data_IF_928990442229
#
_entry.id   IF_928990442229
#
_cell.length_a   1.000
_cell.length_b   1.000
_cell.length_c   1.000
_cell.angle_alpha   90.00
_cell.angle_beta   90.00
_cell.angle_gamma   90.00
#
_symmetry.space_group_name_H-M   'P 1'
#
loop_
_entity.id
_entity.type
_entity.pdbx_description
1 polymer ?
#
# COMPACT_ATOMS: atom_id res chain seq x y z
N UNK A 1 -23.85 -5.08 -2.99
CA UNK A 1 -24.35 -4.00 -2.78
C UNK A 1 -23.42 -3.89 -3.92
N UNK A 2 -23.32 -2.24 -4.20
CA UNK A 2 -22.46 -1.56 -5.23
C UNK A 2 -21.27 -1.07 -4.39
N UNK A 3 -20.03 -1.51 -5.43
CA UNK A 3 -18.28 -1.07 -4.35
C UNK A 3 -18.22 0.36 -4.25
N UNK A 4 -17.73 1.14 -3.21
CA UNK A 4 -17.49 2.16 -2.99
C UNK A 4 -16.15 2.23 -3.19
N UNK A 5 -15.36 3.01 -3.24
CA UNK A 5 -13.74 3.08 -3.97
C UNK A 5 -13.60 4.72 -3.14
N UNK A 6 -12.06 4.53 -2.93
CA UNK A 6 -11.08 6.24 -2.82
C UNK A 6 -9.92 5.76 -3.69
N UNK A 7 -9.85 7.20 -4.33
CA UNK A 7 -8.71 7.03 -5.23
C UNK A 7 -7.89 7.64 -5.10
N UNK A 8 -6.59 7.51 -4.81
CA UNK A 8 -5.91 8.53 -4.16
C UNK A 8 -4.66 8.98 -5.05
N UNK A 9 -4.37 10.50 -4.84
CA UNK A 9 -3.13 10.66 -5.65
C UNK A 9 -1.81 10.44 -4.59
N UNK A 10 -0.99 10.83 -5.43
CA UNK A 10 0.36 10.35 -4.39
C UNK A 10 0.57 11.55 -3.66
N UNK A 11 -0.10 13.03 -3.69
CA UNK A 11 0.18 13.65 -2.66
C UNK A 11 -0.61 13.73 -1.15
N UNK A 12 -1.89 13.03 -1.33
CA UNK A 12 -2.90 12.07 -0.41
C UNK A 12 -2.06 10.81 0.25
N UNK A 13 -1.22 10.02 -0.52
CA UNK A 13 -0.39 9.15 -0.04
C UNK A 13 0.56 9.58 0.94
N UNK A 14 1.41 10.65 0.29
CA UNK A 14 1.96 11.14 0.96
C UNK A 14 1.78 11.85 2.79
N UNK A 15 0.76 12.61 2.01
CA UNK A 15 -0.15 13.51 3.35
C UNK A 15 -0.63 12.48 4.17
N UNK A 16 -1.11 11.17 3.84
CA UNK A 16 -1.32 10.41 5.09
C UNK A 16 0.33 9.35 5.20
N UNK A 17 0.47 9.43 4.53
CA UNK A 17 2.05 9.43 5.14
C UNK A 17 2.78 9.81 6.29
N UNK A 18 2.45 11.06 6.41
CA UNK A 18 2.78 12.66 7.25
C UNK A 18 2.10 12.35 8.57
N UNK A 19 1.15 11.92 8.25
CA UNK A 19 0.01 11.71 9.38
C UNK A 19 0.55 10.13 10.53
N UNK A 20 0.82 9.31 9.70
CA UNK A 20 1.35 7.86 10.25
C UNK A 20 2.36 8.27 11.02
N UNK A 21 3.33 9.27 10.19
CA UNK A 21 4.60 9.47 10.60
C UNK A 21 4.38 10.18 11.98
N UNK A 22 3.58 11.57 12.05
CA UNK A 22 3.01 11.94 13.67
C UNK A 22 2.44 11.33 14.91
N UNK A 23 1.53 10.10 14.05
CA UNK A 23 1.37 8.70 15.07
C UNK A 23 2.49 8.37 15.68
N UNK A 24 3.27 7.91 14.98
CA UNK A 24 4.50 7.09 15.14
C UNK A 24 5.25 7.47 16.54
N UNK A 25 5.41 9.05 15.89
CA UNK A 25 6.49 10.03 16.72
C UNK A 25 6.02 10.56 17.78
N UNK A 26 4.31 10.94 18.04
CA UNK A 26 3.78 11.00 19.61
C UNK A 26 3.37 10.14 20.36
N UNK A 27 4.09 8.77 20.16
CA UNK A 27 3.83 7.69 21.15
C UNK A 27 4.82 7.42 21.83
N UNK A 28 6.45 8.34 21.39
CA UNK A 28 7.86 8.13 21.98
C UNK A 28 8.41 6.68 21.23
N UNK A 29 8.00 6.17 21.11
CA UNK A 29 8.28 4.88 20.57
C UNK A 29 9.48 5.23 19.41
N UNK A 30 10.49 4.36 18.90
CA UNK A 30 11.53 4.62 17.60
C UNK A 30 11.68 3.42 17.27
N UNK A 31 12.03 2.95 16.10
CA UNK A 31 12.69 1.83 15.34
C UNK A 31 14.41 1.75 15.51
N UNK A 32 14.68 0.84 15.54
CA UNK A 32 16.16 0.41 15.13
C UNK A 32 16.11 -0.07 13.30
N UNK A 33 14.76 -0.44 13.07
CA UNK A 33 14.84 -0.90 12.15
C UNK A 33 13.67 -0.62 11.70
N UNK A 34 13.58 -0.23 9.63
CA UNK A 34 12.47 -0.31 9.13
C UNK A 34 11.49 -1.75 7.96
N UNK A 35 10.79 -2.10 8.48
CA UNK A 35 10.86 -3.73 7.50
C UNK A 35 9.38 -3.42 6.30
N UNK A 36 9.93 -2.89 5.02
CA UNK A 36 8.55 -2.70 4.39
C UNK A 36 8.10 -3.79 3.70
N UNK A 37 6.60 -4.06 3.53
CA UNK A 37 5.98 -5.14 2.52
C UNK A 37 6.16 -4.75 1.24
N UNK A 38 6.81 -5.28 0.43
CA UNK A 38 6.72 -5.21 -1.27
C UNK A 38 5.60 -6.10 -1.86
N UNK A 39 5.01 -5.38 -2.48
CA UNK A 39 5.11 -3.85 -3.56
C UNK A 39 4.75 -2.77 -2.87
N UNK A 40 3.34 -2.93 -2.35
CA UNK A 40 2.40 -1.76 -1.29
C UNK A 40 3.21 -0.89 -0.80
N UNK A 41 3.88 -1.58 0.49
CA UNK A 41 4.61 -0.55 1.75
C UNK A 41 5.76 0.22 1.16
N UNK A 42 6.20 -0.09 -0.17
CA UNK A 42 7.47 0.67 -0.43
C UNK A 42 7.67 2.31 -0.45
N UNK A 43 6.46 2.43 -0.86
CA UNK A 43 6.40 3.99 -0.79
C UNK A 43 5.94 4.56 0.59
N UNK A 44 5.48 3.88 1.16
CA UNK A 44 5.06 4.63 2.55
C UNK A 44 6.35 4.35 3.30
N UNK A 45 7.12 3.18 3.30
CA UNK A 45 8.19 3.56 3.98
C UNK A 45 9.30 4.39 3.29
N UNK A 46 9.65 4.49 2.34
CA UNK A 46 10.43 5.67 2.10
C UNK A 46 10.15 7.10 2.34
N UNK A 47 8.35 7.26 2.65
CA UNK A 47 8.06 8.57 3.07
C UNK A 47 8.27 8.88 4.39
N UNK A 48 8.26 7.39 5.02
CA UNK A 48 8.67 7.27 6.58
C UNK A 48 10.07 7.31 6.93
N UNK A 49 10.89 7.09 6.11
CA UNK A 49 12.36 7.95 6.26
C UNK A 49 12.86 8.86 5.68
N UNK A 50 11.88 9.70 5.61
CA UNK A 50 12.30 11.04 4.73
C UNK A 50 11.82 11.62 5.70
N UNK A 51 11.00 11.03 6.74
CA UNK A 51 10.05 12.46 7.98
C UNK A 51 11.52 12.13 9.25
N UNK A 52 11.38 11.26 9.45
CA UNK A 52 12.35 10.28 10.51
C UNK A 52 14.05 11.31 9.81
N UNK A 53 14.25 11.37 8.75
CA UNK A 53 15.28 11.57 8.48
C UNK A 53 15.59 13.26 8.52
N UNK A 54 14.37 13.77 8.26
CA UNK A 54 14.41 15.30 8.52
C UNK A 54 14.37 16.13 10.42
N UNK A 55 14.54 14.89 11.31
CA UNK A 55 14.77 14.74 12.33
C UNK A 55 15.61 14.42 12.69
N UNK A 56 16.85 13.86 11.87
CA UNK A 56 18.42 13.21 12.11
C UNK A 56 18.14 11.77 12.92
N UNK A 57 16.46 12.09 12.76
CA UNK A 57 16.69 9.81 13.05
C UNK A 57 16.96 8.99 11.88
N UNK A 58 18.06 8.35 11.76
CA UNK A 58 18.19 7.24 10.70
C UNK A 58 18.25 5.84 10.88
N UNK A 59 17.39 5.03 10.50
CA UNK A 59 17.04 3.84 10.72
C UNK A 59 17.23 2.97 9.37
N UNK A 60 18.07 1.88 9.49
CA UNK A 60 18.40 1.11 8.30
C UNK A 60 16.91 0.32 7.66
N UNK A 61 16.88 -0.08 6.53
CA UNK A 61 15.33 -0.69 6.33
C UNK A 61 15.60 -1.77 5.34
N UNK A 62 15.04 -2.79 5.70
CA UNK A 62 14.71 -3.72 4.39
C UNK A 62 13.61 -3.95 3.62
N UNK A 63 13.34 -4.10 2.23
CA UNK A 63 12.04 -4.72 1.66
C UNK A 63 11.73 -6.02 1.70
N UNK A 64 10.58 -6.77 1.95
CA UNK A 64 10.09 -8.43 2.00
C UNK A 64 9.30 -8.03 1.11
N UNK A 65 9.15 -8.44 -0.11
CA UNK A 65 8.72 -8.99 -1.47
C UNK A 65 7.52 -10.27 -0.03
N UNK A 66 6.21 -9.82 -0.67
CA UNK A 66 5.06 -10.63 0.10
C UNK A 66 4.50 -11.13 -1.53
N UNK A 67 3.95 -12.40 -1.52
CA UNK A 67 3.20 -12.76 -2.39
C UNK A 67 2.57 -13.55 -2.13
N UNK A 68 0.68 -13.44 -2.11
CA UNK A 68 -0.16 -14.43 -1.89
C UNK A 68 -0.87 -15.39 -3.05
N UNK A 69 -0.48 -16.63 -2.17
CA UNK A 69 -0.90 -18.13 -3.02
C UNK A 69 -1.86 -17.78 -3.19
N UNK A 70 -2.93 -17.74 -4.13
CA UNK A 70 -4.38 -18.57 -3.52
C UNK A 70 -4.21 -20.06 -4.47
N UNK A 71 -3.77 -21.05 -4.27
CA UNK A 71 -3.63 -22.34 -4.84
C UNK A 71 -5.09 -22.94 -4.29
N UNK A 72 -5.77 -23.72 -5.29
CA UNK A 72 -7.20 -24.42 -4.74
C UNK A 72 -6.36 -25.48 -3.91
N UNK A 73 -7.59 -25.39 -2.27
CA UNK A 73 -7.31 -26.05 -1.40
C UNK A 73 -6.27 -25.78 0.17
N UNK A 74 -5.62 -24.84 -0.28
CA UNK A 74 -4.71 -24.09 0.61
C UNK A 74 -5.22 -22.86 1.14
N UNK A 75 -5.22 -22.44 2.74
CA UNK A 75 -5.50 -21.15 3.28
C UNK A 75 -4.22 -20.09 2.46
N UNK A 76 -4.42 -19.27 2.14
CA UNK A 76 -3.22 -18.74 1.20
C UNK A 76 -1.88 -18.66 1.95
N UNK A 77 -0.97 -19.01 1.21
CA UNK A 77 0.39 -19.09 1.96
C UNK A 77 1.41 -18.19 1.30
N UNK A 78 1.84 -17.13 2.43
CA UNK A 78 2.76 -15.90 2.19
C UNK A 78 3.96 -16.30 2.14
N UNK A 79 4.53 -15.94 0.56
CA UNK A 79 6.23 -16.68 0.15
C UNK A 79 6.49 -15.09 0.97
N UNK A 80 7.86 -15.21 1.34
CA UNK A 80 8.91 -13.84 1.74
C UNK A 80 10.56 -14.54 1.05
N UNK A 81 10.64 -13.64 0.23
CA UNK A 81 12.06 -13.71 0.06
C UNK A 81 13.23 -12.64 0.44
N UNK A 82 14.32 -13.32 0.31
CA UNK A 82 15.32 -12.42 1.36
C UNK A 82 15.54 -12.74 2.51
N UNK A 83 17.37 -12.12 3.07
CA UNK A 83 17.44 -12.77 4.39
C UNK A 83 17.20 -10.91 4.98
N UNK A 84 16.94 -11.04 6.23
CA UNK A 84 16.60 -10.13 6.87
C UNK A 84 17.28 -9.99 8.61
N UNK A 85 18.21 -9.43 8.80
CA UNK A 85 18.38 -9.50 9.82
C UNK A 85 18.28 -7.88 10.75
N UNK A 86 17.54 -8.53 11.45
CA UNK A 86 16.79 -7.64 13.08
C UNK A 86 16.79 -8.48 14.11
N UNK A 87 17.83 -8.88 14.29
CA UNK A 87 18.13 -9.46 16.07
C UNK A 87 18.49 -8.58 17.22
N UNK A 88 17.54 -8.73 17.87
CA UNK A 88 17.27 -7.39 19.47
C UNK A 88 16.94 -7.14 18.79
N UNK A 89 16.27 -6.39 17.61
CA UNK A 89 16.43 -5.10 17.38
C UNK A 89 14.44 -4.51 17.61
N UNK A 90 14.47 -3.53 17.90
CA UNK A 90 13.09 -2.84 17.79
C UNK A 90 12.62 -2.58 15.90
N UNK A 91 11.60 -3.24 15.59
CA UNK A 91 11.58 -3.09 14.23
C UNK A 91 9.99 -2.43 13.63
N UNK A 92 10.23 -1.40 13.11
CA UNK A 92 8.62 -1.09 12.39
C UNK A 92 8.30 -1.67 11.19
N UNK A 93 7.32 -2.71 11.21
CA UNK A 93 6.72 -3.26 9.87
C UNK A 93 5.60 -2.36 9.22
N UNK A 94 6.16 -1.78 7.97
CA UNK A 94 5.28 -0.84 7.29
C UNK A 94 4.81 -2.08 5.78
N UNK A 95 3.57 -1.63 5.53
CA UNK A 95 2.97 -1.72 4.63
C UNK A 95 1.61 -0.79 4.42
N UNK A 96 1.01 -0.60 2.87
CA UNK A 96 -0.05 0.48 2.32
C UNK A 96 -1.38 -0.05 3.31
N UNK A 97 -2.14 -1.23 3.28
CA UNK A 97 -3.21 -1.32 3.71
C UNK A 97 -3.04 -2.50 4.51
N UNK A 98 -3.46 -2.54 6.19
CA UNK A 98 -3.99 -3.81 6.70
C UNK A 98 -5.66 -4.22 6.03
N UNK A 99 -5.50 -4.88 4.81
CA UNK A 99 -6.83 -5.50 4.59
C UNK A 99 -7.17 -6.77 5.28
N UNK A 100 -6.92 -8.13 4.95
CA UNK A 100 -7.24 -9.04 5.77
C UNK A 100 -6.34 -9.38 6.96
N UNK A 101 -5.18 -8.68 6.66
CA UNK A 101 -4.49 -8.53 7.66
C UNK A 101 -3.03 -9.68 7.87
N UNK A 102 -3.24 -10.86 6.76
CA UNK A 102 -2.60 -12.08 6.76
C UNK A 102 -1.10 -11.59 6.47
N UNK A 103 -0.26 -10.72 5.28
CA UNK A 103 1.05 -10.24 5.12
C UNK A 103 1.56 -9.91 6.28
N UNK A 104 0.99 -8.55 7.19
CA UNK A 104 1.34 -8.19 8.83
C UNK A 104 1.44 -9.55 9.71
N UNK A 105 0.10 -9.77 9.42
CA UNK A 105 0.81 -11.31 10.61
C UNK A 105 1.38 -12.27 10.37
N UNK A 106 2.11 -12.65 9.43
CA UNK A 106 3.26 -14.05 8.84
C UNK A 106 4.46 -12.46 8.83
N UNK A 107 4.63 -11.41 8.65
CA UNK A 107 5.67 -11.11 8.12
C UNK A 107 6.32 -10.86 9.64
N UNK A 108 5.10 -9.93 10.37
CA UNK A 108 5.59 -9.82 11.79
C UNK A 108 6.09 -11.27 12.83
N UNK A 109 5.04 -12.34 13.05
CA UNK A 109 5.81 -13.56 13.41
C UNK A 109 7.19 -13.85 12.94
N UNK A 110 7.22 -13.71 11.33
CA UNK A 110 8.82 -14.10 10.65
C UNK A 110 10.11 -13.56 11.84
N UNK A 111 9.40 -12.11 11.75
CA UNK A 111 10.82 -10.94 11.98
C UNK A 111 11.32 -11.43 13.56
N UNK A 112 9.87 -11.79 14.44
CA UNK A 112 10.11 -12.01 15.93
C UNK A 112 10.55 -13.65 15.78
N UNK A 113 10.41 -14.60 14.81
CA UNK A 113 11.02 -15.79 15.11
C UNK A 113 12.87 -15.47 14.42
N UNK A 114 12.94 -14.41 13.63
CA UNK A 114 14.82 -14.22 13.24
C UNK A 114 14.77 -13.12 14.87
N UNK A 115 14.85 -13.03 16.09
CA UNK A 115 15.45 -12.60 17.29
C UNK A 115 14.83 -10.90 17.44
N UNK A 116 13.66 -10.65 16.88
CA UNK A 116 13.30 -8.79 16.96
C UNK A 116 13.28 -9.17 18.05
N UNK A 117 13.45 -8.12 18.93
CA UNK A 117 13.31 -7.42 20.42
C UNK A 117 11.50 -7.01 20.41
N UNK A 118 11.23 -5.98 19.32
CA UNK A 118 9.63 -6.00 19.23
C UNK A 118 10.06 -5.53 17.64
N UNK A 119 8.26 -5.74 17.34
CA UNK A 119 7.80 -5.60 16.05
C UNK A 119 6.57 -4.67 16.39
N UNK A 120 6.14 -3.06 15.84
CA UNK A 120 5.49 -2.97 15.35
C UNK A 120 4.99 -2.57 14.30
N UNK A 121 3.84 -2.19 14.33
CA UNK A 121 2.73 -2.43 12.89
C UNK A 121 2.08 -0.79 12.31
N UNK A 122 2.71 -0.56 10.87
CA UNK A 122 2.32 0.79 11.03
C UNK A 122 1.65 0.73 9.15
N UNK A 123 0.25 1.18 9.23
CA UNK A 123 -0.43 1.22 7.72
C UNK A 123 -1.11 2.79 7.52
N UNK A 124 -0.68 2.86 5.99
CA UNK A 124 -2.14 3.77 5.75
C UNK A 124 -3.60 3.76 6.08
N UNK A 125 -4.27 2.84 6.03
CA UNK A 125 -5.51 2.13 6.32
C UNK A 125 -5.49 1.05 6.59
N UNK A 126 -6.82 1.01 7.25
CA UNK A 126 -7.12 -0.33 7.83
C UNK A 126 -8.34 -0.78 7.78
N UNK A 127 -8.74 -1.78 7.30
CA UNK A 127 -9.86 -2.75 6.43
C UNK A 127 -11.55 -2.93 8.30
N UNK A 128 -12.25 -2.79 7.89
CA UNK A 128 -12.85 -2.98 9.14
C UNK A 128 -13.15 -4.61 9.83
N UNK A 129 -12.73 -5.89 8.50
CA UNK A 129 -12.39 -6.83 8.65
C UNK A 129 -11.07 -7.59 9.12
N UNK A 130 -9.74 -6.37 8.92
CA UNK A 130 -8.78 -7.46 9.32
C UNK A 130 -8.29 -7.65 10.48
N UNK A 131 -8.03 -8.85 10.50
CA UNK A 131 -7.81 -10.14 11.82
C UNK A 131 -6.31 -9.18 12.62
N UNK A 132 -5.89 -8.46 11.91
CA UNK A 132 -4.78 -7.72 12.56
C UNK A 132 -5.15 -6.24 12.73
N UNK A 133 -5.09 -5.67 13.76
CA UNK A 133 -5.24 -3.85 13.98
C UNK A 133 -3.73 -3.48 13.96
N UNK A 134 -3.35 -2.79 12.99
CA UNK A 134 -2.08 -2.08 13.14
C UNK A 134 -1.75 -1.27 14.10
N UNK A 135 -0.99 -1.45 15.17
CA UNK A 135 0.01 -0.05 16.44
C UNK A 135 -0.21 1.12 15.39
N UNK A 136 0.12 1.36 14.36
CA UNK A 136 -0.02 2.58 13.82
C UNK A 136 -1.02 2.03 12.50
N UNK A 137 -2.23 3.39 12.60
CA UNK A 137 -3.03 3.35 11.45
C UNK A 137 -3.49 4.63 11.26
N UNK A 138 -3.57 4.99 9.51
CA UNK A 138 -4.51 6.90 10.22
C UNK A 138 -6.11 6.47 9.70
N UNK A 139 -6.27 5.99 8.59
CA UNK A 139 -7.70 5.70 8.39
C UNK A 139 -8.18 4.52 8.29
N UNK A 140 -9.62 4.28 9.06
CA UNK A 140 -10.28 3.01 8.62
C UNK A 140 -11.25 3.28 7.88
N UNK A 141 -11.55 2.16 7.10
CA UNK A 141 -12.20 2.21 5.57
C UNK A 141 -12.90 1.25 5.22
N UNK A 142 -14.10 0.46 4.95
CA UNK A 142 -14.35 -0.50 3.73
C UNK A 142 -14.39 -0.58 2.38
N UNK A 143 -13.98 1.20 1.59
CA UNK A 143 -13.99 1.29 0.34
C UNK A 143 -13.00 0.58 -0.09
N UNK A 144 -12.76 -0.01 -1.16
CA UNK A 144 -11.76 0.14 -1.98
C UNK A 144 -10.97 1.11 -2.52
N UNK A 145 -9.48 0.61 -1.96
CA UNK A 145 -8.92 1.70 -2.39
C UNK A 145 -7.92 1.61 -2.90
N UNK A 146 -7.43 2.51 -4.28
CA UNK A 146 -7.18 2.89 -5.81
C UNK A 146 -5.85 3.49 -5.20
N UNK A 147 -4.65 2.82 -4.84
CA UNK A 147 -3.22 3.59 -4.41
C UNK A 147 -3.03 4.42 -6.11
N UNK A 148 -2.21 5.40 -5.80
CA UNK A 148 -1.43 6.18 -7.52
C UNK A 148 -0.79 4.67 -7.91
N UNK A 149 -0.01 4.02 -6.74
CA UNK A 149 1.29 3.58 -7.53
C UNK A 149 0.47 1.50 -7.76
N UNK A 150 -0.97 1.55 -8.22
CA UNK A 150 -1.40 0.06 -8.38
C UNK A 150 -2.77 0.16 -9.60
N UNK A 151 -2.70 1.51 -9.59
CA UNK A 151 -4.08 1.87 -10.57
C UNK A 151 -4.13 1.13 -11.63
N UNK A 152 -3.66 0.96 -12.81
CA UNK A 152 -3.37 -0.08 -13.99
C UNK A 152 -3.52 -1.43 -13.53
N UNK A 153 -3.39 -1.70 -12.27
CA UNK A 153 -3.66 -3.40 -11.98
C UNK A 153 -4.67 -3.21 -11.08
N UNK A 154 -5.31 -2.59 -10.78
CA UNK A 154 -6.80 -2.29 -10.53
C UNK A 154 -8.18 -2.39 -11.44
N UNK A 155 -7.43 -1.61 -12.53
CA UNK A 155 -8.28 -1.30 -13.82
C UNK A 155 -8.59 -2.75 -14.33
N UNK A 156 -7.37 -3.21 -14.96
CA UNK A 156 -7.00 -4.86 -15.09
C UNK A 156 -8.16 -5.35 -14.12
N UNK A 157 -7.86 -5.77 -12.78
CA UNK A 157 -8.65 -6.18 -12.25
C UNK A 157 -10.36 -5.94 -12.19
N UNK A 158 -10.96 -4.98 -12.55
CA UNK A 158 -12.15 -4.48 -12.46
C UNK A 158 -12.82 -5.10 -13.85
N UNK A 159 -12.01 -4.82 -14.65
CA UNK A 159 -12.38 -4.99 -16.18
C UNK A 159 -12.36 -6.49 -16.49
N UNK A 160 -11.60 -7.25 -15.80
CA UNK A 160 -11.45 -9.42 -15.82
C UNK A 160 -12.78 -9.33 -14.85
N UNK A 161 -12.49 -9.01 -13.93
CA UNK A 161 -14.27 -9.25 -13.03
C UNK A 161 -14.97 -9.03 -14.00
N UNK A 162 -15.84 -7.70 -14.41
CA UNK A 162 -16.76 -7.73 -14.99
C UNK A 162 -16.89 -8.78 -16.35
N UNK A 163 -15.81 -8.85 -16.86
CA UNK A 163 -16.13 -9.54 -18.20
C UNK A 163 -16.47 -10.73 -17.90
N UNK A 164 -16.12 -11.46 -16.53
CA UNK A 164 -15.87 -12.89 -16.25
C UNK A 164 -17.54 -12.94 -15.36
N UNK A 165 -18.09 -11.72 -15.28
CA UNK A 165 -19.39 -11.50 -14.51
C UNK A 165 -20.27 -11.31 -15.44
N UNK A 166 -20.64 -11.03 -16.99
CA UNK A 166 -21.41 -11.07 -17.69
C UNK A 166 -21.52 -9.76 -18.58
N UNK A 167 -20.61 -8.61 -17.56
CA UNK A 167 -20.97 -7.01 -18.12
C UNK A 167 -21.30 -6.77 -19.39
N UNK A 168 -22.16 -5.27 -19.38
CA UNK A 168 -22.30 -4.73 -20.36
C UNK A 168 -21.78 -3.65 -20.49
N UNK A 169 -21.14 -2.83 -21.72
CA UNK A 169 -20.23 -1.72 -21.46
C UNK A 169 -20.78 -0.72 -20.54
N UNK A 170 -22.24 -0.58 -20.34
CA UNK A 170 -22.93 0.49 -19.27
C UNK A 170 -22.23 0.09 -18.10
N UNK A 171 -22.82 -0.94 -17.87
CA UNK A 171 -22.15 -1.33 -16.81
C UNK A 171 -20.58 -1.54 -16.35
N UNK A 172 -20.08 -1.68 -17.13
CA UNK A 172 -18.90 -1.14 -16.95
C UNK A 172 -17.71 0.49 -17.08
N UNK A 173 -18.88 1.24 -17.51
CA UNK A 173 -18.63 2.42 -17.33
C UNK A 173 -19.10 2.87 -15.73
N UNK A 174 -19.89 2.56 -15.36
CA UNK A 174 -20.75 2.79 -14.01
C UNK A 174 -19.69 2.35 -13.26
N UNK A 175 -18.94 1.19 -13.03
CA UNK A 175 -18.37 0.80 -11.98
C UNK A 175 -16.67 1.47 -12.48
N UNK A 176 -15.97 1.74 -13.69
CA UNK A 176 -14.72 2.15 -13.89
C UNK A 176 -14.92 3.74 -13.90
N UNK A 177 -16.00 4.45 -14.56
CA UNK A 177 -15.38 5.44 -14.72
C UNK A 177 -16.84 6.76 -13.75
N UNK A 178 -18.32 5.89 -13.35
CA UNK A 178 -18.11 6.82 -12.13
C UNK A 178 -18.45 6.81 -10.45
N UNK A 179 -17.62 5.43 -10.71
CA UNK A 179 -17.67 5.00 -9.29
C UNK A 179 -15.95 5.08 -8.64
N UNK A 180 -15.48 4.72 -9.62
CA UNK A 180 -13.68 4.53 -9.50
C UNK A 180 -12.95 5.73 -9.90
N UNK A 181 -13.91 6.69 -10.58
CA UNK A 181 -13.06 7.85 -10.80
C UNK A 181 -12.15 7.49 -11.66
N UNK A 182 -11.71 6.26 -12.77
CA UNK A 182 -10.89 6.18 -13.79
C UNK A 182 -11.36 7.21 -15.06
N UNK A 183 -10.12 7.85 -15.46
CA UNK A 183 -10.52 8.96 -16.37
C UNK A 183 -10.43 8.57 -17.83
N UNK A 184 -10.54 9.06 -19.14
CA UNK A 184 -10.82 8.55 -20.53
C UNK A 184 -9.20 8.03 -20.44
N UNK A 185 -8.26 9.52 -20.15
CA UNK A 185 -6.59 9.02 -20.56
C UNK A 185 -5.89 7.94 -19.43
N UNK A 186 -6.34 7.77 -18.43
CA UNK A 186 -6.25 6.51 -17.81
C UNK A 186 -6.02 4.89 -18.36
N UNK A 187 -7.59 5.14 -19.29
CA UNK A 187 -8.35 3.74 -19.75
C UNK A 187 -7.16 3.80 -21.11
N UNK A 188 -7.22 5.13 -21.31
CA UNK A 188 -6.30 5.16 -22.76
C UNK A 188 -5.06 4.60 -22.88
N UNK A 189 -4.14 5.47 -21.69
CA UNK A 189 -2.97 4.56 -21.63
C UNK A 189 -2.78 2.81 -20.88
N UNK A 190 -3.85 2.52 -20.59
CA UNK A 190 -4.10 0.96 -20.40
C UNK A 190 -3.95 0.33 -21.32
N UNK A 191 -5.00 0.57 -22.40
CA UNK A 191 -5.51 -0.22 -23.62
C UNK A 191 -4.01 -0.02 -24.29
N UNK A 192 -3.35 0.98 -23.87
CA UNK A 192 -1.82 0.76 -24.95
C UNK A 192 -1.00 0.14 -24.15
N UNK A 193 -0.66 -0.28 -22.63
CA UNK A 193 -0.10 -1.10 -22.11
C UNK A 193 -0.81 -2.72 -22.41
N UNK A 194 -2.51 -2.89 -22.48
CA UNK A 194 -2.72 -4.01 -22.53
C UNK A 194 -2.85 -4.67 -23.91
N UNK A 195 -2.16 -3.93 -25.12
CA UNK A 195 -1.40 -4.41 -26.14
C UNK A 195 -0.57 -5.14 -26.60
N UNK A 196 0.17 -5.06 -25.69
CA UNK A 196 1.68 -5.63 -25.46
C UNK A 196 2.04 -6.34 -24.81
N UNK A 197 0.91 -7.05 -23.63
CA UNK A 197 0.57 -8.11 -23.35
C UNK A 197 -0.41 -8.88 -23.15
N UNK A 198 -0.33 -10.10 -22.99
CA UNK A 198 -1.66 -10.82 -23.31
C UNK A 198 -2.38 -10.84 -22.28
N UNK A 199 -2.61 -9.86 -21.22
CA UNK A 199 -2.44 -9.36 -20.12
C UNK A 199 -4.30 -9.81 -19.62
N UNK A 200 -4.95 -9.05 -20.94
CA UNK A 200 -6.22 -9.47 -21.18
C UNK A 200 -6.69 -10.72 -21.95
N UNK A 201 -8.28 -11.09 -21.52
CA UNK A 201 -8.63 -12.41 -22.39
C UNK A 201 -9.61 -11.67 -23.27
N UNK A 202 -9.85 -12.07 -24.59
CA UNK A 202 -11.25 -11.39 -25.48
C UNK A 202 -12.15 -10.74 -25.22
N UNK A 203 -12.76 -11.25 -24.09
CA UNK A 203 -14.05 -10.50 -23.78
C UNK A 203 -14.08 -9.41 -22.68
N UNK A 204 -12.46 -9.34 -22.00
CA UNK A 204 -11.94 -8.19 -20.93
C UNK A 204 -11.84 -7.04 -22.48
N UNK A 205 -11.25 -7.40 -23.13
CA UNK A 205 -10.58 -6.38 -24.50
C UNK A 205 -11.57 -5.77 -24.87
N UNK A 206 -12.77 -6.33 -25.38
CA UNK A 206 -14.31 -5.90 -25.68
C UNK A 206 -14.78 -5.17 -25.09
N UNK A 207 -14.94 -5.59 -23.87
CA UNK A 207 -15.23 -4.13 -22.72
C UNK A 207 -14.24 -2.60 -22.31
N UNK A 208 -13.10 -2.85 -22.77
CA UNK A 208 -12.35 -1.87 -22.63
C UNK A 208 -12.48 -0.98 -24.02
N UNK A 209 -12.61 -1.77 -25.00
CA UNK A 209 -12.91 -1.20 -26.74
C UNK A 209 -13.88 -0.39 -26.31
N UNK A 210 -15.08 -0.98 -25.91
CA UNK A 210 -16.23 -0.30 -26.13
C UNK A 210 -16.27 0.94 -24.83
N UNK A 211 -15.93 0.88 -23.18
CA UNK A 211 -15.45 1.59 -23.03
C UNK A 211 -14.65 3.23 -23.51
N UNK A 212 -13.10 2.97 -23.97
CA UNK A 212 -12.71 3.80 -25.13
C UNK A 212 -13.92 4.26 -26.10
N UNK A 213 -14.48 3.52 -27.06
CA UNK A 213 -15.12 4.17 -28.07
C UNK A 213 -16.26 4.74 -27.29
N UNK A 214 -17.20 4.47 -26.32
CA UNK A 214 -18.13 5.43 -25.25
C UNK A 214 -17.57 6.89 -25.04
N UNK A 215 -16.34 6.51 -24.81
CA UNK A 215 -15.80 7.99 -24.33
C UNK A 215 -15.27 9.23 -26.07
N UNK A 216 -14.95 8.25 -26.66
CA UNK A 216 -15.02 9.31 -28.20
C UNK A 216 -16.15 9.78 -28.85
N UNK A 217 -17.11 8.89 -28.09
CA UNK A 217 -18.44 9.34 -28.63
C UNK A 217 -18.58 11.07 -28.06
N UNK A 218 -19.08 10.47 -26.59
CA UNK A 218 -18.86 11.95 -25.53
C UNK A 218 -18.23 12.88 -25.84
N UNK A 219 -16.28 12.83 -26.50
CA UNK A 219 -16.04 14.01 -26.62
C UNK A 219 -16.43 14.95 -28.27
N UNK A 220 -16.93 13.94 -28.78
CA UNK A 220 -17.91 14.42 -30.18
C UNK A 220 -18.79 15.27 -30.23
N UNK A 221 -19.80 14.92 -28.88
CA UNK A 221 -20.80 15.49 -28.20
C UNK A 221 -20.88 16.73 -27.94
N UNK A 222 -19.99 17.11 -27.23
CA UNK A 222 -19.57 18.18 -26.64
C UNK A 222 -18.66 19.43 -27.41
N UNK A 223 -18.33 19.22 -28.39
CA UNK A 223 -17.46 19.96 -29.56
C UNK A 223 -18.85 20.20 -31.29
N UNK A 224 -19.60 20.45 -30.88
CA UNK A 224 -20.79 21.77 -31.64
C UNK A 224 -20.39 22.88 -31.45
N UNK A 225 -19.73 23.79 -32.94
CA UNK A 225 -18.78 24.78 -33.09
C UNK A 225 -20.49 25.94 -32.74
N UNK A 226 -20.76 26.44 -31.54
CA UNK A 226 -21.45 27.80 -31.89
C UNK A 226 -20.88 28.52 -32.70
N UNK A 227 -21.47 28.75 -33.80
CA UNK A 227 -20.80 29.39 -34.82
C UNK A 227 -20.59 30.92 -34.83
N UNK A 228 -19.49 31.39 -35.49
CA UNK A 228 -19.33 32.83 -35.83
C UNK A 228 -17.94 32.66 -37.20
N UNK A 229 -18.94 32.85 -38.13
CA UNK A 229 -18.26 33.48 -39.25
C UNK A 229 -17.55 34.31 -39.28
N UNK A 230 -16.02 34.58 -39.26
CA UNK A 230 -15.56 36.00 -39.73
C UNK A 230 -14.30 35.40 -40.36
N UNK A 231 -14.57 36.52 -41.45
CA UNK A 231 -13.82 36.55 -43.09
C UNK A 231 -12.65 37.39 -42.89
N UNK A 232 -11.34 36.63 -43.02
CA UNK A 232 -9.92 37.59 -43.53
C UNK A 232 -9.62 37.52 -44.74
N UNK A 233 -9.92 38.99 -44.86
CA UNK A 233 -9.55 39.68 -46.06
C UNK A 233 -7.83 40.05 -46.23
N UNK A 234 -7.07 40.01 -47.23
CA UNK A 234 -5.75 40.15 -47.47
C UNK A 234 -4.82 41.02 -46.88
N UNK A 235 -4.19 41.54 -46.63
CA UNK A 235 -3.00 42.08 -47.24
C UNK A 235 -1.80 42.06 -46.55
N UNK A 236 -0.35 41.76 -47.32
CA UNK A 236 -0.02 42.05 -48.07
C UNK A 236 1.54 43.12 -47.19
N UNK A 237 2.74 42.43 -47.67
CA UNK A 237 3.55 43.54 -47.59
C UNK A 237 4.64 43.04 -46.47
N UNK A 238 6.19 42.96 -46.33
CA UNK A 238 7.23 42.82 -47.05
C UNK A 238 8.40 42.73 -46.35
N UNK A 239 9.46 41.62 -46.65
CA UNK A 239 10.38 41.68 -45.91
C UNK A 239 11.45 42.38 -46.28
N UNK A 240 12.10 43.08 -45.12
CA UNK A 240 13.72 44.15 -45.24
C UNK A 240 14.29 44.02 -44.31
N UNK A 241 15.65 43.61 -44.76
CA UNK A 241 16.46 43.07 -44.37
C UNK A 241 17.70 44.41 -43.65
N UNK A 242 18.28 44.33 -42.42
CA UNK A 242 19.14 44.33 -41.97
C UNK A 242 19.61 44.69 -39.90
N UNK A 243 20.39 44.46 -39.28
CA UNK A 243 21.06 44.70 -38.21
C UNK A 243 21.90 45.98 -37.65
N UNK A 244 21.88 46.51 -36.88
CA UNK A 244 22.79 45.93 -35.69
C UNK A 244 22.23 45.97 -34.70
N UNK A 245 23.51 45.57 -33.50
CA UNK A 245 24.29 45.73 -32.43
C UNK A 245 24.16 46.58 -31.61
N UNK A 246 23.44 45.99 -29.79
CA UNK A 246 23.11 46.96 -28.81
C UNK A 246 23.13 46.29 -27.50
N UNK A 247 24.18 46.34 -26.54
CA UNK A 247 23.99 45.89 -24.92
C UNK A 247 22.40 45.94 -24.12
N UNK A 248 22.46 45.43 -23.43
CA UNK A 248 22.30 45.37 -22.16
C UNK A 248 21.13 44.53 -21.09
N UNK A 249 21.33 44.48 -20.32
CA UNK A 249 20.32 44.64 -19.28
C UNK A 249 19.57 43.20 -19.22
N UNK A 250 20.01 42.31 -17.96
CA UNK A 250 18.97 41.33 -16.93
C UNK A 250 17.81 42.07 -16.60
N UNK A 251 16.62 41.22 -16.51
CA UNK A 251 15.59 42.00 -15.62
C UNK A 251 14.86 40.61 -15.28
N UNK A 252 14.72 40.51 -14.49
CA UNK A 252 13.96 39.39 -13.73
C UNK A 252 12.24 39.82 -14.04
N UNK A 253 11.96 38.53 -14.49
CA UNK A 253 10.33 38.10 -14.87
C UNK A 253 9.80 37.17 -13.80
N UNK A 254 8.96 37.88 -12.83
CA UNK A 254 8.04 37.10 -11.37
C UNK A 254 6.71 37.15 -12.64
N UNK A 255 6.75 35.22 -12.55
CA UNK A 255 5.39 34.82 -12.99
C UNK A 255 4.63 34.57 -12.12
N UNK A 256 3.78 36.27 -12.10
CA UNK A 256 2.60 35.75 -11.05
C UNK A 256 1.54 34.49 -11.91
N UNK A 257 1.71 33.57 -10.95
CA UNK A 257 0.50 32.71 -11.31
C UNK A 257 -0.23 32.76 -9.81
N UNK A 258 -1.70 33.36 -10.63
CA UNK A 258 -3.06 33.36 -9.62
C UNK A 258 -3.59 31.58 -9.48
N UNK A 259 -3.44 31.34 -8.68
CA UNK A 259 -4.09 30.04 -7.82
C UNK A 259 -5.73 30.50 -7.69
N UNK A 260 -6.26 29.89 -8.36
CA UNK A 260 -7.70 29.71 -8.06
C UNK A 260 -7.88 28.12 -7.21
N UNK A 261 -8.49 28.70 -6.48
CA UNK A 261 -8.90 27.56 -5.06
C UNK A 261 -9.66 26.18 -5.51
N UNK A 262 -8.94 25.31 -5.12
CA UNK A 262 -10.28 23.86 -5.40
C UNK A 262 -10.63 23.59 -3.81
N UNK A 263 -11.36 23.08 -3.98
CA UNK A 263 -11.90 22.81 -2.21
C UNK A 263 -11.18 21.85 -1.53
N UNK A 264 -10.65 21.87 -0.72
CA UNK A 264 -9.99 20.56 0.11
C UNK A 264 -11.40 20.07 0.96
N UNK A 265 -12.03 19.23 0.82
CA UNK A 265 -12.49 18.39 1.74
C UNK A 265 -11.64 18.48 3.12
N UNK A 266 -12.15 18.92 4.34
CA UNK A 266 -10.97 19.28 5.71
C UNK A 266 -10.98 17.98 6.32
N UNK A 267 -9.64 16.93 6.26
CA UNK A 267 -9.00 16.15 6.96
C UNK A 267 -9.71 16.30 8.39
N UNK A 268 -10.30 15.35 9.29
CA UNK A 268 -10.80 15.27 10.51
C UNK A 268 -9.74 15.98 11.32
N UNK A 269 -9.86 16.58 12.18
CA UNK A 269 -8.91 16.85 13.22
C UNK A 269 -8.64 15.78 14.72
N UNK A 270 -7.04 15.87 14.43
CA UNK A 270 -6.95 15.18 15.64
C UNK A 270 -7.23 15.46 17.05
N UNK A 271 -7.73 16.84 17.66
CA UNK A 271 -8.04 16.75 18.82
C UNK A 271 -9.62 16.51 19.31
N UNK A 272 -9.46 15.24 19.93
CA UNK A 272 -10.78 14.71 20.66
C UNK A 272 -10.62 13.47 21.93
N UNK A 273 -8.86 13.66 22.62
CA UNK A 273 -8.78 12.75 23.89
C UNK A 273 -7.98 13.18 24.48
N UNK A 274 -8.25 14.57 25.16
CA UNK A 274 -7.62 14.77 26.49
C UNK A 274 -8.70 15.16 27.03
N UNK A 275 -8.99 14.53 28.58
CA UNK A 275 -9.86 14.87 29.45
C UNK A 275 -10.94 13.51 30.33
N UNK A 276 -10.31 12.85 31.66
CA UNK A 276 -11.70 12.69 32.49
C UNK A 276 -11.20 10.82 32.65
N UNK A 277 -10.16 10.92 33.61
CA UNK A 277 -10.78 11.49 35.04
C UNK A 277 -9.96 10.86 36.22
N UNK A 278 -9.21 11.10 36.73
CA UNK A 278 -8.81 10.18 38.29
C UNK A 278 -10.17 9.60 39.61
N UNK A 279 -10.20 8.93 40.19
CA UNK A 279 -10.61 8.83 41.36
C UNK A 279 -11.62 7.66 41.14
N UNK A 280 -11.26 6.53 41.76
CA UNK A 280 -11.48 6.40 43.32
C UNK A 280 -10.47 4.99 43.59
N UNK A 281 -9.89 4.95 44.73
CA UNK A 281 -10.00 3.98 45.46
C UNK A 281 -10.51 3.26 46.48
N UNK A 282 -11.12 2.06 46.40
CA UNK A 282 -11.55 1.16 47.64
C UNK A 282 -10.61 0.28 47.41
N UNK A 283 -9.80 -0.19 48.68
CA UNK A 283 -9.70 -1.41 49.22
C UNK A 283 -10.55 -2.10 49.69
N UNK A 284 -10.10 -3.95 49.52
CA UNK A 284 -11.77 -4.69 50.15
C UNK A 284 -11.28 -6.12 49.65
N UNK A 285 -10.18 -6.64 50.73
CA UNK A 285 -10.24 -8.45 50.80
C UNK A 285 -10.48 -9.72 49.44
N UNK A 286 -9.37 -10.18 49.67
CA UNK A 286 -8.87 -11.44 49.94
C UNK A 286 -10.35 -12.30 50.17
N UNK A 287 -10.32 -13.50 49.12
CA UNK A 287 -10.81 -14.67 48.89
C UNK A 287 -10.09 -15.54 48.45
N UNK A 288 -9.38 -16.64 48.79
CA UNK A 288 -8.73 -17.72 48.33
C UNK A 288 -9.44 -18.87 48.39
N UNK A 289 -9.30 -19.73 46.84
CA UNK A 289 -10.14 -20.64 46.91
C UNK A 289 -9.28 -21.60 46.28
N UNK A 290 -9.58 -23.06 46.51
CA UNK A 290 -8.10 -24.42 46.66
C UNK A 290 -7.84 -24.92 45.19
N UNK A 291 -7.06 -25.28 45.35
CA UNK A 291 -6.27 -26.04 44.59
C UNK A 291 -6.98 -27.70 44.73
N UNK A 292 -6.97 -28.25 43.42
CA UNK A 292 -7.51 -29.69 43.47
C UNK A 292 -6.83 -30.35 41.88
N UNK A 293 -6.13 -30.95 43.00
CA UNK A 293 -5.99 -32.09 42.18
C UNK A 293 -5.31 -32.83 40.93
N UNK A 294 -3.97 -33.38 40.09
CA UNK A 294 -4.22 -33.76 38.87
C UNK A 294 -4.45 -35.31 39.63
N UNK A 295 -4.71 -36.15 37.70
CA UNK A 295 -4.88 -37.28 38.25
C UNK A 295 -3.90 -38.26 37.72
N UNK A 296 -2.97 -38.75 38.30
CA UNK A 296 -1.93 -39.98 37.73
C UNK A 296 -2.63 -41.23 36.89
N UNK A 297 -1.43 -41.52 36.56
CA UNK A 297 -1.23 -43.03 35.84
C UNK A 297 -0.47 -42.58 34.60
N UNK A 298 0.20 -42.79 33.79
CA UNK A 298 0.94 -44.53 34.26
C UNK A 298 2.53 -44.42 34.27
N UNK A 299 2.99 -45.04 35.15
CA UNK A 299 4.72 -45.61 34.88
C UNK A 299 5.26 -46.03 33.70
N UNK A 300 6.58 -45.53 33.16
CA UNK A 300 7.99 -45.77 33.61
C UNK A 300 8.35 -47.31 32.81
N UNK A 301 9.51 -46.93 32.40
CA UNK A 301 10.40 -48.22 31.91
C UNK A 301 11.81 -47.37 31.72
N UNK A 302 12.87 -47.45 33.08
CA UNK A 302 14.33 -47.47 32.43
C UNK A 302 14.66 -48.03 33.87
N UNK A 303 15.87 -48.78 33.31
CA UNK A 303 17.24 -49.34 34.07
C UNK A 303 17.49 -50.39 32.74
N UNK A 304 19.03 -49.91 33.02
CA UNK A 304 20.10 -50.64 33.47
C UNK A 304 20.31 -52.43 32.94
N UNK A 305 21.94 -52.34 32.24
CA UNK A 305 23.06 -51.87 32.50
C UNK A 305 24.09 -53.22 32.16
N UNK A 306 24.76 -52.87 32.39
CA UNK A 306 26.37 -54.36 32.20
C UNK A 306 26.21 -55.14 30.49
N UNK A 307 27.51 -55.41 30.32
CA UNK A 307 28.78 -55.25 29.91
C UNK A 307 29.77 -56.01 29.66
N UNK A 308 31.41 -55.88 29.42
CA UNK A 308 31.74 -57.03 28.65
C UNK A 308 32.21 -56.37 27.19
N UNK A 309 33.24 -56.78 26.15
CA UNK A 309 34.21 -56.87 26.40
C UNK A 309 34.95 -57.58 24.99
N UNK A 310 36.30 -57.02 25.17
CA UNK A 310 37.21 -57.71 23.85
C UNK A 310 37.07 -57.15 22.44
N UNK A 311 38.44 -56.43 22.12
CA UNK A 311 39.93 -56.82 21.29
C UNK A 311 39.26 -57.22 19.77
N UNK A 312 40.38 -56.61 18.60
CA UNK A 312 41.15 -56.16 18.71
C UNK A 312 41.80 -56.49 17.29
N UNK A 313 42.99 -55.48 16.73
CA UNK A 313 43.60 -55.65 15.46
C UNK A 313 42.47 -54.93 14.27
N UNK A 314 43.16 -54.11 13.35
CA UNK A 314 44.31 -53.84 12.54
C UNK A 314 44.45 -53.97 11.44
N UNK A 315 44.36 -52.93 10.52
CA UNK A 315 45.02 -53.15 9.42
C UNK A 315 44.75 -53.19 7.73
N UNK A 316 44.96 -52.50 7.11
CA UNK A 316 44.99 -52.09 5.41
C UNK A 316 44.65 -50.90 5.04
N UNK A 317 44.99 -49.50 4.78
CA UNK A 317 46.21 -49.48 3.53
C UNK A 317 45.74 -49.65 2.35
N UNK A 318 45.07 -48.81 1.42
CA UNK A 318 45.72 -48.50 0.41
C UNK A 318 44.99 -48.48 -0.72
N UNK A 319 43.90 -47.35 -1.48
CA UNK A 319 44.79 -46.97 -2.63
C UNK A 319 44.12 -45.23 -2.43
#
# INVERSE_FOLDING_TARGET
MARTYIKLSYEEARDLSLALYRRIRSSGWLPDVNVGIGRGGMFVLRSLQDFFAAEGVRAPYWLIPVERYSGIGTAGSVRISGEVDVAGMNVLLVDDVADYGDSLAVVRELLLSRGASSVRTATLHLKPWSKVIPDYYVSRTDAWIIYPWELYETIAAIIRELAAAGATVDEAYGELVSRAHVTPQELANFSEMARRGGSLDARSRLILEGLLSAYGRAGNVMCTPAGSAVSHAQNSQDLGSGPPQGRAARQDRRLGIQRQGSGLHKLPDPEGWLGGGAGDRQEGRIARGPLGAAPQGARALLGGGQGHGKEGSQGARGA
#
